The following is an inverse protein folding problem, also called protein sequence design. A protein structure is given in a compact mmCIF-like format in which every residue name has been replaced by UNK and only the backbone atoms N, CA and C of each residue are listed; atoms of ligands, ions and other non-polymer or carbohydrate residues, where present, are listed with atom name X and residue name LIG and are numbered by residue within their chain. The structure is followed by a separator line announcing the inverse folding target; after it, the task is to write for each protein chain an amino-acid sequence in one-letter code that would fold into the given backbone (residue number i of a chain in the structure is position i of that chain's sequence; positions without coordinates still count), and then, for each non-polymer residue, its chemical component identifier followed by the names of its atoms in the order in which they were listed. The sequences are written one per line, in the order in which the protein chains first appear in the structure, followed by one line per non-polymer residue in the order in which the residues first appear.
data_IF_472691934068
#
_entry.id   IF_472691934068
#
_cell.length_a   1.000
_cell.length_b   1.000
_cell.length_c   1.000
_cell.angle_alpha   90.00
_cell.angle_beta   90.00
_cell.angle_gamma   90.00
#
_symmetry.space_group_name_H-M   'P 1'
#
loop_
_entity.id
_entity.type
_entity.pdbx_description
1 polymer ?
#
# COMPACT_ATOMS: atom_id res chain seq x y z
N UNK A 1 -44.71 9.84 12.84
CA UNK A 1 -44.57 8.95 12.02
C UNK A 1 -43.34 8.39 11.07
N UNK A 2 -43.27 9.68 10.09
CA UNK A 2 -42.12 9.50 9.19
C UNK A 2 -41.14 9.79 9.75
N UNK A 3 -40.75 10.57 10.51
CA UNK A 3 -39.97 11.01 11.65
C UNK A 3 -39.14 9.63 12.00
N UNK A 4 -39.83 9.23 12.79
CA UNK A 4 -39.90 7.32 13.52
C UNK A 4 -38.95 6.75 12.84
N UNK A 5 -39.61 6.49 11.40
CA UNK A 5 -39.47 5.57 10.71
C UNK A 5 -37.56 5.62 10.14
N UNK A 6 -37.86 7.09 9.86
CA UNK A 6 -36.52 7.83 8.99
C UNK A 6 -35.14 7.34 10.30
N UNK A 7 -35.66 7.38 11.57
CA UNK A 7 -34.36 6.90 12.69
C UNK A 7 -34.18 5.52 13.01
N UNK A 8 -35.35 4.84 12.60
CA UNK A 8 -35.18 3.15 12.82
C UNK A 8 -34.24 3.04 11.41
N UNK A 9 -34.40 3.46 10.40
CA UNK A 9 -33.89 2.85 9.04
C UNK A 9 -32.06 3.60 9.40
N UNK A 10 -32.20 4.83 9.48
CA UNK A 10 -30.41 5.31 10.27
C UNK A 10 -29.99 3.99 11.02
N UNK A 11 -30.94 4.11 12.30
CA UNK A 11 -29.91 2.70 13.16
C UNK A 11 -29.55 1.64 12.41
N UNK A 12 -30.83 1.12 11.87
CA UNK A 12 -30.46 -0.49 10.91
C UNK A 12 -28.91 0.03 9.74
N UNK A 13 -28.93 0.91 9.33
CA UNK A 13 -27.75 0.90 8.40
C UNK A 13 -26.77 1.54 9.31
N UNK A 14 -26.55 1.81 10.09
CA UNK A 14 -25.31 1.77 11.11
C UNK A 14 -24.92 0.76 11.27
N UNK A 15 -25.53 -0.16 11.96
CA UNK A 15 -25.61 -1.23 12.18
C UNK A 15 -24.98 -2.09 10.96
N UNK A 16 -25.61 -2.04 9.86
CA UNK A 16 -25.03 -3.05 8.72
C UNK A 16 -23.57 -2.45 8.24
N UNK A 17 -23.34 -1.33 8.66
CA UNK A 17 -21.68 -0.68 8.44
C UNK A 17 -20.85 -1.41 9.26
N UNK A 18 -21.06 -1.30 10.65
CA UNK A 18 -19.78 -2.18 11.78
C UNK A 18 -20.44 -3.69 11.34
N UNK A 19 -21.30 -4.25 11.17
CA UNK A 19 -21.10 -5.91 10.68
C UNK A 19 -20.01 -6.31 9.43
N UNK A 20 -19.54 -5.42 8.89
CA UNK A 20 -18.08 -5.74 7.54
C UNK A 20 -17.41 -6.71 8.77
N UNK A 21 -16.75 -7.59 9.27
CA UNK A 21 -15.70 -7.70 9.95
C UNK A 21 -14.50 -7.29 9.03
N UNK A 22 -13.21 -7.08 10.23
CA UNK A 22 -12.47 -6.38 9.34
C UNK A 22 -11.39 -7.48 9.17
N UNK A 23 -10.48 -7.45 7.65
CA UNK A 23 -9.57 -8.34 7.56
C UNK A 23 -8.42 -7.81 7.27
N UNK A 24 -7.06 -8.52 6.88
CA UNK A 24 -5.70 -7.73 6.59
C UNK A 24 -5.68 -8.07 5.43
N UNK A 25 -5.50 -6.81 4.82
CA UNK A 25 -5.00 -6.72 3.50
C UNK A 25 -3.10 -6.16 3.19
N UNK A 26 -2.58 -7.08 2.04
CA UNK A 26 -1.22 -7.04 2.81
C UNK A 26 -0.74 -6.44 1.56
N UNK A 27 0.87 -5.51 1.23
CA UNK A 27 1.30 -5.48 0.00
C UNK A 27 3.10 -5.68 0.38
N UNK A 28 3.62 -5.50 -0.48
CA UNK A 28 5.30 -5.73 -0.49
C UNK A 28 5.55 -4.05 -0.87
N UNK A 29 6.81 -3.54 -0.90
CA UNK A 29 7.28 -2.45 -0.67
C UNK A 29 8.62 -2.89 -1.16
N UNK A 30 9.51 -2.25 -2.27
CA UNK A 30 10.92 -2.36 -2.59
C UNK A 30 11.67 -0.88 -3.09
N UNK A 31 12.13 -0.84 -2.35
CA UNK A 31 13.03 0.94 -2.86
C UNK A 31 14.19 0.59 -4.06
N UNK A 32 13.44 1.47 -5.13
CA UNK A 32 14.86 1.36 -6.07
C UNK A 32 15.05 3.42 -6.19
N UNK A 33 16.57 3.24 -6.54
CA UNK A 33 17.24 4.56 -6.92
C UNK A 33 18.44 3.99 -6.06
N UNK A 34 18.73 5.50 -5.90
CA UNK A 34 20.65 5.72 -5.28
C UNK A 34 20.16 5.47 -4.23
N UNK A 35 20.76 4.44 -3.27
CA UNK A 35 20.58 3.74 -1.72
C UNK A 35 21.48 4.58 -1.30
N UNK A 36 22.09 5.40 -1.98
CA UNK A 36 23.09 6.41 -1.17
C UNK A 36 22.77 7.85 -1.49
N UNK A 37 21.72 8.45 -2.10
CA UNK A 37 20.93 9.03 -2.07
C UNK A 37 19.77 9.86 -1.13
N UNK A 38 19.02 10.88 -1.18
CA UNK A 38 18.16 11.09 -0.54
C UNK A 38 17.18 11.02 -1.07
N UNK A 39 16.55 10.19 -2.03
CA UNK A 39 15.67 9.98 -2.97
C UNK A 39 15.25 8.78 -3.42
N UNK A 40 14.83 8.02 -2.56
CA UNK A 40 14.16 6.80 -2.28
C UNK A 40 13.20 6.80 -3.18
N UNK A 41 12.92 5.70 -4.35
CA UNK A 41 11.39 5.61 -5.08
C UNK A 41 11.30 4.07 -4.60
N UNK A 42 9.52 4.04 -4.41
CA UNK A 42 9.21 3.11 -3.97
C UNK A 42 8.05 2.58 -4.88
N UNK A 43 8.45 0.92 -4.99
CA UNK A 43 7.53 -0.02 -6.29
C UNK A 43 6.83 -0.64 -4.97
N UNK A 44 5.12 -0.74 -4.92
CA UNK A 44 4.51 -1.15 -4.51
C UNK A 44 3.30 -2.64 -5.50
N UNK A 45 3.75 -3.45 -4.68
CA UNK A 45 2.71 -4.75 -5.06
C UNK A 45 1.55 -4.89 -3.99
N UNK A 46 0.24 -4.75 -4.23
CA UNK A 46 -0.65 -5.24 -3.46
C UNK A 46 -1.01 -6.69 -4.05
N UNK A 47 -0.96 -7.32 -4.61
CA UNK A 47 -1.11 -8.85 -5.33
C UNK A 47 -2.41 -8.70 -6.51
N UNK A 48 -2.66 -7.52 -6.82
CA UNK A 48 -2.78 -7.37 -8.24
C UNK A 48 -2.35 -8.22 -9.24
N UNK A 49 -3.39 -8.46 -10.30
CA UNK A 49 -3.51 -9.43 -11.45
C UNK A 49 -2.32 -8.38 -12.53
N UNK A 50 -1.00 -9.17 -13.00
CA UNK A 50 -0.32 -8.25 -13.83
C UNK A 50 -0.89 -8.14 -15.38
N UNK A 51 -0.58 -6.84 -16.01
CA UNK A 51 -0.95 -6.56 -17.57
C UNK A 51 -0.08 -7.42 -18.03
N UNK A 52 -0.41 -8.00 -19.21
CA UNK A 52 0.32 -9.25 -19.86
C UNK A 52 1.95 -7.64 -19.84
N UNK A 53 2.78 -7.98 -20.08
CA UNK A 53 4.21 -7.50 -20.04
C UNK A 53 4.27 -6.60 -19.51
N UNK A 54 3.78 -6.39 -18.04
CA UNK A 54 4.20 -5.48 -16.75
C UNK A 54 4.15 -5.83 -15.59
N UNK A 55 5.37 -5.93 -14.85
CA UNK A 55 5.54 -6.51 -13.97
C UNK A 55 4.38 -6.04 -12.97
N UNK A 56 4.01 -6.49 -11.55
CA UNK A 56 2.33 -6.36 -10.54
C UNK A 56 3.25 -5.33 -10.17
N UNK A 57 4.10 -4.85 -9.62
CA UNK A 57 4.49 -3.73 -8.59
C UNK A 57 4.38 -1.85 -9.59
N UNK A 58 4.15 -1.39 -8.49
CA UNK A 58 3.43 0.04 -9.55
C UNK A 58 3.95 1.03 -8.64
N UNK A 59 4.73 2.43 -9.01
CA UNK A 59 5.52 3.43 -8.46
C UNK A 59 4.57 4.07 -7.40
N UNK A 60 4.82 4.46 -6.45
CA UNK A 60 4.03 5.65 -5.69
C UNK A 60 4.30 7.14 -6.25
N UNK A 61 3.42 7.52 -6.44
CA UNK A 61 3.03 8.68 -6.71
C UNK A 61 2.77 9.90 -5.97
N UNK A 62 2.59 10.77 -6.98
CA UNK A 62 1.85 12.03 -6.05
C UNK A 62 0.80 12.79 -6.64
N UNK A 63 -0.23 13.97 -6.43
CA UNK A 63 -1.05 14.27 -6.63
C UNK A 63 -0.96 14.19 -8.49
N UNK A 64 0.20 14.96 -9.34
CA UNK A 64 0.81 15.13 -9.99
C UNK A 64 0.93 14.01 -10.73
N UNK A 65 0.79 12.73 -10.25
CA UNK A 65 1.05 11.63 -11.07
C UNK A 65 2.66 11.57 -11.22
N UNK A 66 3.67 12.24 -9.89
CA UNK A 66 5.34 12.27 -10.51
C UNK A 66 5.73 11.25 -8.97
N UNK A 67 6.79 10.58 -9.72
CA UNK A 67 7.13 9.23 -8.51
C UNK A 67 7.80 10.10 -7.29
N UNK A 68 7.18 9.88 -6.33
CA UNK A 68 8.02 10.18 -4.84
C UNK A 68 9.25 10.13 -4.35
N UNK A 69 9.92 11.27 -3.87
CA UNK A 69 10.81 10.44 -3.20
C UNK A 69 10.75 10.58 -1.66
N UNK A 70 11.53 9.50 -1.22
CA UNK A 70 11.92 9.50 0.15
C UNK A 70 12.88 9.60 0.29
N UNK A 71 13.37 9.79 1.71
CA UNK A 71 14.82 10.17 2.40
C UNK A 71 15.65 8.63 2.80
N UNK A 72 14.54 7.55 3.29
CA UNK A 72 14.88 6.62 2.64
C UNK A 72 13.40 5.52 3.36
N UNK A 73 14.37 3.98 2.98
CA UNK A 73 13.01 3.03 3.21
C UNK A 73 12.40 3.40 4.18
N UNK A 74 13.14 3.90 5.51
CA UNK A 74 11.94 3.65 6.69
C UNK A 74 11.23 5.21 6.43
N UNK A 75 11.45 6.42 6.21
CA UNK A 75 10.47 7.25 5.29
C UNK A 75 9.33 7.11 4.66
N UNK A 76 9.68 5.77 3.75
CA UNK A 76 8.62 5.31 2.95
C UNK A 76 7.47 4.44 4.18
N UNK A 77 7.89 3.78 4.71
CA UNK A 77 7.33 3.00 5.94
C UNK A 77 6.59 4.03 7.12
N UNK A 78 6.89 4.83 6.99
CA UNK A 78 6.71 5.99 7.63
C UNK A 78 5.01 7.39 7.17
N UNK A 79 5.37 7.08 5.72
CA UNK A 79 4.14 7.37 4.92
C UNK A 79 3.14 6.45 4.89
N UNK A 80 3.32 5.22 4.48
CA UNK A 80 2.34 4.40 4.48
C UNK A 80 1.64 4.38 6.03
N UNK A 81 2.21 4.31 6.74
CA UNK A 81 2.18 4.14 8.50
C UNK A 81 0.57 5.07 8.84
N UNK A 82 0.88 6.04 8.22
CA UNK A 82 -0.19 7.52 8.56
C UNK A 82 -1.26 6.66 7.67
N UNK A 83 -1.21 6.53 6.28
CA UNK A 83 -2.48 5.32 6.16
C UNK A 83 -2.42 4.31 6.59
N UNK A 84 -2.65 3.82 7.21
CA UNK A 84 -2.90 2.73 7.90
C UNK A 84 -2.07 1.35 7.98
N UNK A 85 -1.07 1.41 7.85
CA UNK A 85 -0.03 0.22 6.88
C UNK A 85 0.70 -0.04 7.94
N UNK A 86 1.06 -1.34 8.57
CA UNK A 86 1.64 -1.98 10.22
C UNK A 86 3.07 -2.48 9.23
N UNK A 87 4.11 -2.31 9.81
CA UNK A 87 5.17 -3.22 9.04
C UNK A 87 5.47 -4.68 9.81
N UNK A 88 5.03 -5.83 8.98
CA UNK A 88 4.79 -6.84 9.53
C UNK A 88 6.57 -7.47 9.51
N UNK A 89 7.57 -7.13 8.32
CA UNK A 89 8.96 -8.05 8.22
C UNK A 89 9.31 -7.20 7.02
N UNK A 90 10.52 -7.11 7.13
CA UNK A 90 11.91 -6.98 6.15
C UNK A 90 12.77 -7.93 5.70
N UNK A 91 12.97 -8.37 4.92
CA UNK A 91 14.12 -9.34 4.39
C UNK A 91 14.82 -8.91 3.45
N UNK A 92 15.92 -9.12 2.80
CA UNK A 92 16.84 -9.23 2.19
C UNK A 92 16.69 -10.17 0.96
N UNK A 93 16.63 -10.34 -0.21
CA UNK A 93 16.42 -10.92 -1.62
C UNK A 93 17.94 -10.56 -2.27
N UNK A 94 18.53 -11.74 -2.48
CA UNK A 94 19.99 -11.53 -3.12
C UNK A 94 19.72 -11.97 -4.42
N UNK A 95 20.07 -10.77 -5.58
CA UNK A 95 19.74 -11.39 -7.21
C UNK A 95 20.70 -12.52 -7.34
N UNK A 96 20.54 -14.02 -7.62
CA UNK A 96 20.94 -14.95 -8.30
C UNK A 96 21.78 -14.73 -9.19
N UNK A 97 21.45 -14.05 -10.69
CA UNK A 97 22.26 -13.86 -11.94
C UNK A 97 22.03 -12.02 -11.86
N UNK A 98 23.24 -11.47 -12.71
CA UNK A 98 23.60 -10.68 -13.28
C UNK A 98 22.73 -9.30 -13.13
N UNK A 99 23.39 -8.44 -12.15
CA UNK A 99 24.22 -6.93 -11.71
C UNK A 99 23.67 -6.51 -10.68
N UNK A 100 23.62 -7.20 -9.73
CA UNK A 100 24.14 -6.38 -8.51
C UNK A 100 24.33 -7.41 -7.20
N UNK A 101 25.52 -7.39 -6.49
CA UNK A 101 25.40 -8.92 -5.11
C UNK A 101 24.70 -7.92 -4.24
N UNK A 102 24.46 -6.53 -4.19
CA UNK A 102 23.83 -6.29 -2.70
C UNK A 102 22.40 -6.71 -2.44
N UNK A 103 21.98 -6.83 -1.42
CA UNK A 103 20.70 -7.47 -1.05
C UNK A 103 19.83 -6.37 -1.32
N UNK A 104 18.79 -6.39 -1.77
CA UNK A 104 17.55 -5.71 -2.05
C UNK A 104 16.70 -6.32 -1.14
N UNK A 105 16.33 -5.42 -0.12
CA UNK A 105 15.18 -5.40 1.14
C UNK A 105 13.55 -5.15 0.49
N UNK A 106 13.29 -6.33 0.92
CA UNK A 106 11.73 -6.39 0.78
C UNK A 106 10.99 -6.18 2.11
N UNK A 107 9.76 -5.25 1.91
CA UNK A 107 9.30 -4.83 3.32
C UNK A 107 8.03 -5.47 2.91
N UNK A 108 7.11 -6.10 3.96
CA UNK A 108 5.91 -6.81 4.18
C UNK A 108 5.13 -5.28 5.51
N UNK A 109 4.15 -4.94 4.90
CA UNK A 109 3.15 -4.58 5.51
C UNK A 109 1.91 -5.04 5.22
N UNK A 110 0.60 -4.90 6.41
CA UNK A 110 -0.58 -5.20 6.26
C UNK A 110 -1.26 -3.90 6.54
N UNK A 111 -2.57 -3.87 6.24
CA UNK A 111 -3.65 -2.85 7.04
C UNK A 111 -5.27 -3.37 6.90
N UNK A 112 -5.26 -3.11 8.13
CA UNK A 112 -6.85 -3.73 8.31
C UNK A 112 -7.92 -3.07 7.46
N UNK A 113 -8.71 -3.76 6.60
CA UNK A 113 -9.83 -2.93 5.92
C UNK A 113 -11.61 -3.61 6.41
N UNK A 114 -12.00 -3.30 5.57
CA UNK A 114 -13.43 -4.02 5.63
C UNK A 114 -14.29 -4.18 4.43
N UNK A 115 -13.14 -3.59 3.16
CA UNK A 115 -13.49 -3.56 1.85
C UNK A 115 -12.28 -3.76 0.99
N UNK A 116 -12.01 -4.30 0.01
CA UNK A 116 -10.95 -4.04 -0.72
C UNK A 116 -11.00 -2.69 -1.28
N UNK A 117 -11.45 -2.04 -1.61
CA UNK A 117 -11.76 -0.36 -1.79
C UNK A 117 -10.48 0.87 -0.75
N UNK A 118 -10.80 0.12 0.26
CA UNK A 118 -9.69 1.08 1.29
C UNK A 118 -8.27 0.55 1.02
N UNK A 119 -7.72 -0.66 0.76
CA UNK A 119 -6.61 -1.57 0.55
C UNK A 119 -6.01 -0.05 0.01
N UNK A 120 -6.38 0.81 -1.07
CA UNK A 120 -5.64 1.84 -2.10
C UNK A 120 -6.21 3.19 -1.59
N UNK A 121 -6.77 3.45 -0.65
CA UNK A 121 -7.55 4.72 -0.16
C UNK A 121 -6.17 5.67 0.15
N UNK A 122 -6.16 6.65 -0.08
CA UNK A 122 -5.05 7.68 -0.25
C UNK A 122 -3.92 7.31 -0.82
N UNK A 123 -3.72 6.48 -1.94
CA UNK A 123 -2.61 5.87 -2.67
C UNK A 123 -3.35 6.20 -4.33
N UNK A 124 -1.94 6.84 -4.69
CA UNK A 124 -1.50 7.09 -6.06
C UNK A 124 -0.71 6.29 -6.38
N UNK A 125 -0.78 5.51 -7.70
CA UNK A 125 0.20 4.66 -8.52
C UNK A 125 0.28 4.87 -9.71
N UNK A 126 1.40 4.49 -10.74
CA UNK A 126 1.54 4.52 -11.80
C UNK A 126 2.07 3.37 -12.11
N UNK A 127 2.19 2.74 -13.84
CA UNK A 127 2.77 1.26 -14.33
C UNK A 127 4.13 1.85 -13.94
N UNK A 128 4.76 0.42 -13.52
CA UNK A 128 6.50 0.65 -13.66
C UNK A 128 7.17 0.55 -14.88
#
# INVERSE_FOLDING_TARGET
MKRFFLVIVLAILTMAAIAQEPYKAYCEIVGTGNITGTKVKIEVDFGQKAKWATPNARFLVDENGEKMNFNSMIDAVNYLAKLGWELILAYPVTPTQGMSKDPVYHYILCKKVTSDEQIKEGINLKDK
#
